data_IF_882362947673
#
_entry.id   IF_882362947673
#
_cell.length_a   1.000
_cell.length_b   1.000
_cell.length_c   1.000
_cell.angle_alpha   90.00
_cell.angle_beta   90.00
_cell.angle_gamma   90.00
#
_symmetry.space_group_name_H-M   'P 1'
#
loop_
_entity.id
_entity.type
_entity.pdbx_description
1 polymer ?
#
# COMPACT_ATOMS: atom_id res chain seq x y z
N UNK A 1 29.48 0.39 -11.89
CA UNK A 1 29.61 -0.71 -11.10
C UNK A 1 29.20 -1.73 -10.76
N UNK A 2 28.10 -1.53 -11.17
CA UNK A 2 26.76 -2.97 -11.47
C UNK A 2 26.91 -2.96 -12.67
N UNK A 3 27.39 -2.83 -13.76
CA UNK A 3 27.05 -2.53 -14.99
C UNK A 3 26.12 -2.54 -15.95
N UNK A 4 24.81 -1.95 -15.22
CA UNK A 4 23.71 -1.62 -15.57
C UNK A 4 23.73 -0.10 -16.25
N UNK A 5 23.24 0.42 -17.43
CA UNK A 5 22.68 1.73 -17.76
C UNK A 5 21.88 2.70 -17.09
N UNK A 6 22.24 3.97 -17.05
CA UNK A 6 21.25 4.74 -16.17
C UNK A 6 20.00 4.62 -16.33
N UNK A 7 19.78 4.58 -17.70
CA UNK A 7 18.07 4.26 -17.96
C UNK A 7 17.53 2.78 -16.80
N UNK A 8 18.37 2.08 -16.42
CA UNK A 8 18.17 1.13 -15.85
C UNK A 8 17.76 1.03 -14.60
N UNK A 9 18.12 2.31 -14.11
CA UNK A 9 18.59 2.59 -12.70
C UNK A 9 16.84 3.21 -11.94
N UNK A 10 15.97 2.61 -10.87
CA UNK A 10 14.98 3.10 -10.69
C UNK A 10 15.20 4.03 -9.75
N UNK A 11 15.04 5.36 -9.61
CA UNK A 11 14.97 6.31 -7.88
C UNK A 11 14.07 6.63 -7.73
N UNK A 12 13.52 6.40 -6.24
CA UNK A 12 12.60 6.86 -5.12
C UNK A 12 13.51 7.67 -4.45
N UNK A 13 12.96 8.96 -4.19
CA UNK A 13 13.58 10.11 -3.28
C UNK A 13 12.21 10.82 -2.89
N UNK A 14 12.91 11.02 -1.60
CA UNK A 14 11.83 12.16 -0.74
C UNK A 14 12.57 13.17 0.11
N UNK A 15 12.37 14.41 0.33
CA UNK A 15 13.09 15.37 1.09
C UNK A 15 11.86 16.52 0.92
N UNK A 16 12.47 17.58 1.96
CA UNK A 16 11.81 18.67 2.34
C UNK A 16 11.77 20.05 1.58
N UNK A 17 9.95 20.17 1.19
CA UNK A 17 9.41 20.77 0.54
C UNK A 17 10.12 22.10 0.47
N UNK A 18 10.44 22.57 -0.75
CA UNK A 18 11.60 24.06 -1.27
C UNK A 18 12.48 24.37 -0.68
N UNK A 19 13.38 23.07 -0.54
CA UNK A 19 14.53 22.69 -0.71
C UNK A 19 15.41 22.04 -1.40
N UNK A 20 16.49 22.46 -2.13
CA UNK A 20 16.87 21.51 -3.33
C UNK A 20 17.77 20.10 -2.30
N UNK A 21 17.55 18.91 -2.71
CA UNK A 21 17.92 17.80 -2.48
C UNK A 21 19.77 17.85 -2.52
N UNK A 22 20.53 17.77 -1.45
CA UNK A 22 21.93 17.75 -1.90
C UNK A 22 22.18 16.54 -2.13
N UNK A 23 22.76 16.08 -2.91
CA UNK A 23 23.32 15.27 -4.09
C UNK A 23 24.78 14.89 -3.58
N UNK A 24 25.52 15.69 -3.25
CA UNK A 24 26.98 15.26 -2.56
C UNK A 24 27.32 14.49 -2.07
N UNK A 25 26.67 14.58 -0.58
CA UNK A 25 26.24 13.17 0.61
C UNK A 25 26.00 11.72 -0.19
N UNK A 26 25.20 11.60 -1.53
CA UNK A 26 24.77 10.61 -2.25
C UNK A 26 25.79 10.23 -3.10
N UNK A 27 26.29 10.76 -3.74
CA UNK A 27 27.76 10.84 -4.35
C UNK A 27 28.88 10.04 -3.35
N UNK A 28 29.15 10.84 -2.57
CA UNK A 28 29.93 10.63 -1.61
C UNK A 28 30.57 8.96 -0.86
N UNK A 29 28.99 8.52 -0.98
CA UNK A 29 28.68 6.96 -0.27
C UNK A 29 28.13 6.15 -1.31
N UNK A 30 28.16 6.39 -2.51
CA UNK A 30 27.71 5.27 -3.57
C UNK A 30 28.55 4.04 -3.80
N UNK A 31 29.97 4.41 -2.98
CA UNK A 31 30.98 2.86 -3.09
C UNK A 31 30.72 2.31 -1.86
N UNK A 32 30.27 3.00 -0.96
CA UNK A 32 30.32 2.13 0.52
C UNK A 32 28.54 1.36 0.32
N UNK A 33 28.10 1.96 -0.41
CA UNK A 33 26.67 1.60 -0.91
C UNK A 33 26.76 0.15 -1.55
N UNK A 34 27.62 0.30 -2.75
CA UNK A 34 27.67 -0.47 -3.24
C UNK A 34 28.29 -2.17 -2.79
N UNK A 35 29.58 -1.58 -2.17
CA UNK A 35 30.22 -2.81 -1.16
C UNK A 35 29.64 -3.34 -0.14
N UNK A 36 28.21 -2.33 0.35
CA UNK A 36 27.55 -3.08 1.67
C UNK A 36 26.40 -3.77 0.88
N UNK A 37 25.93 -4.62 -0.35
CA UNK A 37 25.23 -5.22 -0.75
C UNK A 37 25.39 -6.65 -0.55
N UNK A 38 24.51 -7.22 0.55
CA UNK A 38 24.34 -8.40 0.84
C UNK A 38 22.91 -8.74 0.69
N UNK A 39 22.55 -10.30 1.33
CA UNK A 39 21.20 -11.15 1.44
C UNK A 39 20.53 -10.48 2.89
N UNK A 40 21.30 -10.17 3.25
CA UNK A 40 21.04 -9.89 4.99
C UNK A 40 20.65 -8.02 5.06
N UNK A 41 21.03 -7.72 3.99
CA UNK A 41 20.82 -6.10 4.25
C UNK A 41 19.49 -5.63 3.96
N UNK A 42 18.39 -6.25 3.93
CA UNK A 42 16.62 -6.09 4.12
C UNK A 42 16.63 -4.89 5.12
N UNK A 43 16.88 -5.57 6.39
CA UNK A 43 16.77 -4.66 7.55
C UNK A 43 17.32 -2.99 7.18
N UNK A 44 18.91 -3.12 7.20
CA UNK A 44 19.02 -1.83 7.36
C UNK A 44 18.80 -1.18 6.22
N UNK A 45 18.74 -1.45 4.76
CA UNK A 45 17.39 -0.28 4.20
C UNK A 45 15.80 -0.55 4.48
N UNK A 46 15.68 -1.31 4.80
CA UNK A 46 14.30 -0.68 5.51
C UNK A 46 13.96 0.23 6.76
N UNK A 47 14.99 0.23 7.54
CA UNK A 47 15.34 1.27 8.62
C UNK A 47 15.91 2.68 8.01
N UNK A 48 16.92 2.58 6.82
CA UNK A 48 17.46 3.71 6.19
C UNK A 48 16.28 4.67 5.35
N UNK A 49 14.92 4.32 4.86
CA UNK A 49 14.45 4.68 4.28
C UNK A 49 13.15 5.45 5.02
N UNK A 50 13.01 5.15 6.65
CA UNK A 50 12.21 5.66 7.61
C UNK A 50 12.53 7.50 7.35
N UNK A 51 11.34 8.13 8.17
CA UNK A 51 11.70 9.20 8.15
C UNK A 51 10.79 9.79 9.56
N UNK A 52 9.22 9.98 9.40
CA UNK A 52 8.51 9.89 10.92
C UNK A 52 8.24 8.44 11.04
N UNK A 53 8.36 7.57 10.45
CA UNK A 53 7.87 6.27 10.82
C UNK A 53 8.32 5.62 11.74
N UNK A 54 7.36 5.41 12.78
CA UNK A 54 7.90 4.85 14.25
C UNK A 54 8.70 3.12 14.09
N UNK A 55 8.00 2.28 13.00
CA UNK A 55 8.47 0.84 12.58
C UNK A 55 9.29 0.87 11.45
N UNK A 56 9.54 -0.17 10.99
CA UNK A 56 10.44 -0.41 9.55
C UNK A 56 8.85 -1.11 9.19
N UNK A 57 8.60 -1.32 7.60
CA UNK A 57 7.38 -1.70 7.38
C UNK A 57 7.81 -2.51 6.14
N UNK A 58 7.95 -4.24 6.59
CA UNK A 58 8.91 -5.16 5.69
C UNK A 58 7.91 -6.59 5.60
N UNK A 59 7.46 -7.22 4.55
CA UNK A 59 6.78 -7.97 4.29
C UNK A 59 7.14 -8.98 3.53
N UNK A 60 7.45 -10.58 3.33
CA UNK A 60 8.08 -11.34 2.51
C UNK A 60 6.76 -12.71 2.74
N UNK A 61 6.40 -12.95 1.78
CA UNK A 61 5.58 -14.16 0.96
C UNK A 61 6.58 -15.48 0.42
N UNK A 62 6.34 -17.16 0.77
CA UNK A 62 6.63 -17.62 -0.41
C UNK A 62 5.55 -18.71 -1.14
N UNK A 63 5.51 -18.74 -1.98
CA UNK A 63 4.52 -19.64 -3.09
C UNK A 63 4.74 -20.57 -3.64
N UNK A 64 4.47 -21.37 -4.04
CA UNK A 64 4.34 -22.36 -4.94
C UNK A 64 3.65 -21.98 -6.68
N UNK A 65 4.74 -22.00 -7.58
CA UNK A 65 4.24 -21.96 -9.10
C UNK A 65 5.22 -22.67 -10.32
N UNK A 66 4.05 -23.88 -10.30
CA UNK A 66 4.32 -24.77 -11.38
C UNK A 66 5.81 -25.74 -11.03
N UNK A 67 5.98 -26.25 -9.59
CA UNK A 67 6.65 -27.02 -8.79
C UNK A 67 8.03 -25.98 -8.79
N UNK A 68 7.75 -24.87 -8.49
CA UNK A 68 8.54 -23.77 -8.52
C UNK A 68 8.62 -23.23 -7.08
N UNK A 69 8.96 -22.81 -6.02
CA UNK A 69 9.07 -21.97 -4.77
C UNK A 69 9.81 -20.56 -5.68
N UNK A 70 8.28 -19.67 -4.96
CA UNK A 70 8.47 -18.37 -5.69
C UNK A 70 8.74 -17.64 -4.18
N UNK A 71 9.16 -16.01 -4.58
CA UNK A 71 9.12 -15.23 -3.19
C UNK A 71 8.50 -13.56 -3.74
N UNK A 72 7.93 -13.47 -3.19
CA UNK A 72 7.42 -11.85 -3.26
C UNK A 72 7.79 -11.15 -1.59
N UNK A 73 9.05 -10.00 -2.19
CA UNK A 73 9.08 -9.53 -0.48
C UNK A 73 8.98 -7.76 -0.72
N UNK A 74 8.45 -7.00 0.27
CA UNK A 74 8.76 -5.76 0.01
C UNK A 74 9.08 -5.18 1.21
N UNK A 75 9.31 -3.66 1.56
CA UNK A 75 9.34 -2.70 1.68
C UNK A 75 8.90 -1.51 1.73
N UNK A 76 8.14 -0.86 2.88
CA UNK A 76 7.58 0.45 2.55
C UNK A 76 8.36 1.56 3.61
N UNK A 77 7.63 3.10 3.35
CA UNK A 77 7.81 4.04 4.61
C UNK A 77 6.88 4.91 4.34
N UNK A 78 5.99 5.36 5.05
CA UNK A 78 5.57 6.61 4.86
C UNK A 78 4.67 6.62 6.46
N UNK A 79 3.82 7.67 6.56
CA UNK A 79 3.29 8.15 8.11
C UNK A 79 2.58 9.32 8.52
N UNK A 80 3.29 10.45 7.58
CA UNK A 80 2.46 11.41 7.72
C UNK A 80 2.58 11.60 5.67
N UNK A 81 1.38 12.80 5.43
CA UNK A 81 0.99 13.26 3.95
C UNK A 81 1.37 11.73 3.06
N UNK A 82 -0.17 11.33 3.62
CA UNK A 82 -0.73 9.64 3.21
C UNK A 82 -1.75 9.92 3.07
N UNK A 83 -1.71 10.22 1.26
CA UNK A 83 -3.67 10.02 0.68
C UNK A 83 -3.14 9.73 -0.27
N UNK A 84 -2.43 8.68 -1.31
CA UNK A 84 -2.72 8.09 -2.41
C UNK A 84 -3.54 8.32 -3.34
N UNK A 85 -3.56 8.68 -4.47
CA UNK A 85 -4.06 8.88 -6.03
C UNK A 85 -2.85 8.06 -6.76
N UNK A 86 -2.46 7.00 -6.47
CA UNK A 86 -1.10 6.10 -7.51
C UNK A 86 0.03 6.36 -6.49
N UNK A 87 -0.14 6.93 -5.12
CA UNK A 87 0.85 6.31 -4.22
C UNK A 87 1.10 7.72 -3.88
N UNK A 88 1.28 7.59 -2.03
CA UNK A 88 2.13 8.58 -0.95
C UNK A 88 3.06 7.83 -0.60
N UNK A 89 4.23 6.87 -0.67
CA UNK A 89 4.93 6.29 0.06
C UNK A 89 6.09 5.84 -0.88
N UNK A 90 7.07 5.71 -0.37
CA UNK A 90 8.59 4.91 -1.22
C UNK A 90 8.16 3.09 -0.30
N UNK A 91 7.39 2.56 -1.82
CA UNK A 91 7.64 1.29 -1.47
C UNK A 91 8.27 0.74 -2.74
N UNK A 92 9.18 -0.43 -2.73
CA UNK A 92 10.19 -1.21 -3.07
C UNK A 92 9.71 -2.69 -2.64
N UNK A 93 9.45 -3.46 -4.09
CA UNK A 93 9.11 -4.93 -3.99
C UNK A 93 9.69 -5.82 -4.71
N UNK A 94 10.34 -7.07 -4.26
CA UNK A 94 11.02 -7.80 -5.13
C UNK A 94 10.55 -8.92 -5.37
N UNK A 95 11.03 -9.63 -6.74
CA UNK A 95 10.40 -10.81 -6.80
C UNK A 95 11.27 -11.88 -7.19
N UNK A 96 11.69 -13.06 -7.18
CA UNK A 96 12.61 -14.13 -8.02
C UNK A 96 11.42 -14.65 -9.57
N UNK A 97 10.36 -14.57 -9.12
CA UNK A 97 9.30 -14.93 -9.86
C UNK A 97 9.51 -15.02 -11.33
N UNK A 98 10.17 -15.43 -12.65
CA UNK A 98 9.66 -15.04 -14.06
C UNK A 98 8.34 -15.00 -14.60
N UNK A 99 8.56 -13.37 -14.24
CA UNK A 99 6.93 -12.34 -15.07
C UNK A 99 7.56 -11.39 -15.72
N UNK A 100 6.88 -11.65 -17.36
CA UNK A 100 7.03 -10.13 -18.04
C UNK A 100 6.52 -8.86 -17.64
N UNK A 101 7.41 -7.98 -18.25
CA UNK A 101 7.08 -6.74 -17.70
C UNK A 101 5.56 -6.44 -18.30
N UNK A 102 5.17 -7.10 -18.72
CA UNK A 102 3.76 -6.53 -19.66
C UNK A 102 2.45 -6.77 -18.48
N UNK A 103 2.77 -8.38 -17.81
CA UNK A 103 1.97 -9.07 -16.62
C UNK A 103 2.28 -8.58 -15.36
N UNK A 104 4.11 -7.97 -15.42
CA UNK A 104 3.85 -7.40 -14.17
C UNK A 104 3.34 -5.93 -13.54
N UNK A 105 3.81 -4.93 -14.81
CA UNK A 105 2.69 -3.72 -14.63
C UNK A 105 1.17 -3.77 -14.43
N UNK A 106 0.59 -5.38 -15.83
CA UNK A 106 -1.18 -5.50 -14.98
C UNK A 106 -1.11 -5.60 -13.86
N UNK A 107 -0.28 -6.76 -13.00
CA UNK A 107 -0.92 -6.82 -11.60
C UNK A 107 -0.47 -5.59 -10.92
N UNK A 108 0.22 -5.00 -10.57
CA UNK A 108 0.87 -4.08 -9.80
C UNK A 108 -0.56 -2.77 -9.92
N UNK A 109 -0.58 -2.85 -11.51
CA UNK A 109 -1.69 -1.08 -11.52
C UNK A 109 -2.95 -1.99 -11.36
N UNK A 110 -3.62 -3.29 -10.92
CA UNK A 110 -4.87 -3.70 -10.51
C UNK A 110 -4.41 -3.79 -8.99
N UNK A 111 -3.19 -4.02 -8.47
CA UNK A 111 -3.14 -4.37 -6.84
C UNK A 111 -3.26 -2.91 -6.21
N UNK A 112 -2.30 -1.79 -6.61
CA UNK A 112 -2.20 -0.32 -6.08
C UNK A 112 -3.77 -0.03 -6.24
N UNK A 113 -4.85 -0.56 -7.17
CA UNK A 113 -5.95 0.13 -6.88
C UNK A 113 -6.81 -0.12 -5.61
N UNK A 114 -6.68 -1.15 -5.01
CA UNK A 114 -7.23 -1.86 -4.05
C UNK A 114 -6.36 -2.10 -3.17
N UNK A 115 -5.49 -1.78 -3.02
CA UNK A 115 -4.36 -1.41 -1.57
C UNK A 115 -3.87 -0.05 -1.14
N UNK A 116 -2.75 0.33 -1.26
CA UNK A 116 -2.13 1.97 -1.54
C UNK A 116 -3.67 3.19 -1.87
N UNK A 117 -3.80 3.01 -2.99
CA UNK A 117 -5.27 3.57 -3.30
C UNK A 117 -6.33 3.77 -2.27
N UNK A 118 -6.68 2.56 -1.56
CA UNK A 118 -7.38 2.48 -0.49
C UNK A 118 -7.47 3.08 0.83
N UNK A 119 -5.85 3.53 0.84
CA UNK A 119 -5.38 4.19 2.09
C UNK A 119 -5.93 5.18 2.83
N UNK A 120 -5.68 6.06 3.90
CA UNK A 120 -5.51 7.64 4.09
C UNK A 120 -5.23 7.89 5.52
N UNK A 121 -4.01 8.77 5.83
CA UNK A 121 -4.20 9.18 7.34
C UNK A 121 -4.25 10.23 7.34
N UNK A 122 -3.80 11.61 6.76
CA UNK A 122 -4.31 12.70 6.84
C UNK A 122 -5.05 13.74 5.67
N UNK A 123 -4.85 12.54 4.85
CA UNK A 123 -5.53 13.79 3.41
C UNK A 123 -4.63 14.57 2.50
N UNK A 124 -3.75 14.41 3.02
CA UNK A 124 -2.23 15.25 2.07
C UNK A 124 -1.81 13.84 1.38
N UNK A 125 -1.67 14.32 -0.03
CA UNK A 125 -1.05 13.72 -1.09
C UNK A 125 0.27 14.20 -1.40
N UNK A 126 1.27 13.54 -1.44
CA UNK A 126 2.70 13.43 -1.39
C UNK A 126 3.13 13.65 -3.18
N UNK A 127 4.14 14.47 -3.35
CA UNK A 127 4.68 15.10 -4.40
C UNK A 127 5.88 13.96 -5.59
N UNK A 128 5.95 12.81 -4.45
CA UNK A 128 6.98 11.93 -4.15
C UNK A 128 7.05 10.58 -4.27
N UNK A 129 5.52 10.18 -3.90
CA UNK A 129 5.36 8.84 -4.45
C UNK A 129 5.86 7.68 -4.94
N UNK A 130 6.04 6.26 -4.71
CA UNK A 130 6.50 5.60 -6.01
C UNK A 130 6.30 4.18 -5.32
N UNK A 131 5.85 3.47 -6.10
CA UNK A 131 5.87 1.89 -5.76
C UNK A 131 6.62 1.50 -7.22
N UNK A 132 7.73 0.47 -6.91
CA UNK A 132 8.51 0.33 -7.90
C UNK A 132 8.48 -1.98 -7.37
N UNK A 133 7.97 -2.24 -8.39
CA UNK A 133 8.15 -3.76 -8.64
C UNK A 133 8.93 -4.26 -9.34
N UNK A 134 10.26 -5.29 -8.79
CA UNK A 134 11.15 -5.71 -9.99
C UNK A 134 10.99 -7.17 -9.74
N UNK A 135 10.86 -8.09 -11.21
CA UNK A 135 11.59 -9.42 -11.05
C UNK A 135 12.66 -9.76 -11.35
N UNK A 136 13.43 -10.69 -10.99
CA UNK A 136 14.68 -11.31 -11.64
C UNK A 136 14.08 -12.47 -12.33
N UNK A 137 13.43 -13.71 -12.25
CA UNK A 137 13.39 -15.21 -12.80
C UNK A 137 14.43 -15.65 -12.41
N UNK A 138 14.73 -15.42 -10.83
CA UNK A 138 15.64 -16.63 -10.55
C UNK A 138 14.54 -17.89 -9.78
N UNK A 139 13.88 -18.09 -9.41
CA UNK A 139 12.83 -19.11 -9.34
C UNK A 139 13.01 -19.93 -10.65
N UNK A 140 13.05 -19.72 -11.48
CA UNK A 140 13.04 -20.37 -12.75
C UNK A 140 11.69 -21.36 -12.90
N UNK A 141 10.35 -20.77 -12.31
CA UNK A 141 8.73 -21.24 -13.08
C UNK A 141 9.04 -21.14 -14.47
N UNK A 142 8.04 -21.59 -14.95
CA UNK A 142 7.75 -20.80 -16.71
C UNK A 142 7.43 -19.27 -16.41
N UNK A 143 7.94 -18.93 -17.68
CA UNK A 143 7.32 -17.18 -17.47
C UNK A 143 6.35 -16.98 -17.47
N UNK A 144 5.75 -16.29 -16.68
CA UNK A 144 4.30 -15.61 -16.72
C UNK A 144 4.16 -14.57 -18.48
N UNK A 145 3.58 -14.89 -19.15
CA UNK A 145 3.33 -14.14 -20.60
C UNK A 145 1.93 -13.47 -20.47
N UNK A 146 1.17 -14.39 -19.95
CA UNK A 146 0.12 -14.12 -20.16
C UNK A 146 -1.00 -14.26 -18.77
N UNK A 147 -2.50 -13.85 -18.90
CA UNK A 147 -3.19 -14.40 -17.40
C UNK A 147 -4.12 -15.68 -18.00
N UNK A 148 -3.68 -16.15 -16.61
CA UNK A 148 -4.11 -17.84 -16.67
C UNK A 148 -3.97 -18.14 -15.04
N UNK A 149 -3.90 -19.32 -14.36
CA UNK A 149 -4.00 -19.86 -13.37
C UNK A 149 -2.30 -19.48 -12.52
N UNK A 150 -1.36 -19.92 -12.94
CA UNK A 150 0.05 -19.24 -12.63
C UNK A 150 -0.04 -17.81 -12.37
N UNK A 151 -0.37 -16.78 -13.29
CA UNK A 151 -0.88 -15.38 -13.15
C UNK A 151 -1.44 -14.80 -12.04
N UNK A 152 -2.65 -15.37 -11.58
CA UNK A 152 -3.57 -15.02 -10.54
C UNK A 152 -2.76 -15.59 -9.10
N UNK A 153 -2.23 -16.81 -9.55
CA UNK A 153 -1.34 -17.21 -8.04
C UNK A 153 -0.26 -16.04 -7.48
N UNK A 154 0.41 -15.41 -8.76
CA UNK A 154 1.49 -14.52 -8.97
C UNK A 154 0.60 -13.32 -8.51
N UNK A 155 -0.34 -12.73 -8.68
CA UNK A 155 -1.03 -11.51 -8.14
C UNK A 155 -1.38 -11.44 -6.96
N UNK A 156 -2.05 -13.13 -6.42
CA UNK A 156 -2.49 -13.03 -4.66
C UNK A 156 -1.26 -13.03 -4.38
N UNK A 157 -0.02 -13.13 -4.10
CA UNK A 157 1.15 -13.15 -3.73
C UNK A 157 1.50 -12.04 -3.33
N UNK A 158 1.50 -10.79 -4.55
CA UNK A 158 1.62 -9.57 -4.93
C UNK A 158 0.94 -8.80 -4.36
N UNK A 159 -0.37 -9.32 -4.01
CA UNK A 159 -0.98 -8.38 -3.59
C UNK A 159 -1.03 -8.77 -1.36
N UNK A 160 -1.03 -9.50 -0.98
CA UNK A 160 -0.83 -10.21 -0.10
C UNK A 160 0.54 -9.37 0.90
N UNK A 161 1.61 -9.03 -0.24
CA UNK A 161 2.29 -8.02 0.37
C UNK A 161 2.12 -6.82 0.27
N UNK A 162 1.26 -6.13 -0.72
CA UNK A 162 1.11 -4.74 -0.83
C UNK A 162 0.11 -4.67 0.37
N UNK A 163 -1.50 -5.62 0.42
CA UNK A 163 -2.10 -4.82 1.35
C UNK A 163 -1.83 -5.03 2.89
N UNK A 164 -0.67 -5.98 3.23
CA UNK A 164 -0.39 -5.98 4.66
C UNK A 164 0.56 -4.69 5.00
N UNK A 165 1.36 -4.36 3.95
CA UNK A 165 2.13 -2.96 3.73
C UNK A 165 1.49 -1.94 4.29
N UNK A 166 0.32 -1.75 3.16
CA UNK A 166 -1.14 -0.64 3.60
C UNK A 166 -1.13 -0.62 4.64
N UNK A 167 -0.91 -1.32 5.14
CA UNK A 167 -1.67 -2.03 7.12
C UNK A 167 -0.85 -1.54 8.13
N UNK A 168 0.00 -2.05 7.60
CA UNK A 168 1.40 -0.96 8.37
C UNK A 168 1.25 0.61 8.35
N UNK A 169 1.83 0.93 7.15
CA UNK A 169 1.40 2.35 7.10
C UNK A 169 0.53 3.21 7.59
N UNK A 170 -0.84 2.61 6.95
CA UNK A 170 -2.25 3.16 8.36
C UNK A 170 -2.11 3.45 9.66
N UNK A 171 -1.56 2.15 10.53
CA UNK A 171 -1.46 1.95 11.85
C UNK A 171 -0.32 2.56 11.85
N UNK A 172 0.51 2.81 11.62
CA UNK A 172 1.77 3.92 11.71
C UNK A 172 1.92 5.02 11.44
N UNK A 173 0.37 5.27 10.91
CA UNK A 173 0.19 6.96 10.87
C UNK A 173 0.66 8.09 11.64
N UNK A 174 1.00 9.38 11.42
CA UNK A 174 1.39 10.18 12.58
C UNK A 174 0.30 10.92 13.26
N UNK A 175 0.87 9.93 15.10
CA UNK A 175 -0.29 10.07 15.71
C UNK A 175 -1.57 9.50 16.16
N UNK A 176 -1.54 8.15 15.37
CA UNK A 176 -2.26 7.26 15.44
C UNK A 176 -2.56 6.83 16.13
N UNK A 177 -3.61 6.49 17.16
CA UNK A 177 -3.94 5.58 18.48
C UNK A 177 -4.73 4.45 17.87
N UNK A 178 -5.14 4.41 16.26
CA UNK A 178 -6.08 3.19 16.44
C UNK A 178 -5.98 2.54 14.83
N UNK A 179 -6.01 1.82 14.26
CA UNK A 179 -6.48 1.34 12.60
C UNK A 179 -7.89 1.23 12.62
N UNK A 180 -8.47 2.29 11.52
CA UNK A 180 -9.88 1.88 10.69
C UNK A 180 -9.95 1.08 9.41
N UNK A 181 -10.81 0.59 9.64
CA UNK A 181 -10.35 -0.21 8.53
C UNK A 181 -12.51 0.30 8.07
N UNK A 182 -12.72 0.29 6.63
CA UNK A 182 -13.86 0.09 6.11
C UNK A 182 -14.26 -0.63 5.27
N UNK A 183 -14.67 -1.53 5.04
CA UNK A 183 -15.15 -3.06 4.41
C UNK A 183 -16.90 -2.25 3.68
N UNK A 184 -16.89 -2.31 2.32
CA UNK A 184 -18.04 -1.92 1.81
C UNK A 184 -18.45 -3.32 0.97
N UNK A 185 -19.91 -3.82 1.12
CA UNK A 185 -20.17 -5.12 0.62
C UNK A 185 -21.52 -4.38 0.03
N UNK A 186 -21.42 -5.30 -1.45
CA UNK A 186 -23.12 -5.50 -2.13
C UNK A 186 -23.21 -3.80 -2.76
N UNK A 187 -21.98 -2.93 -3.33
CA UNK A 187 -22.32 -1.91 -3.83
C UNK A 187 -22.37 -2.68 -5.42
N UNK A 188 -22.58 -1.86 -6.26
CA UNK A 188 -22.59 -2.26 -7.73
C UNK A 188 -21.75 -2.68 -8.50
N UNK A 189 -20.91 -1.90 -8.01
CA UNK A 189 -19.24 -2.13 -8.42
C UNK A 189 -17.91 -2.14 -7.34
N UNK A 190 -16.34 -2.22 -8.08
CA UNK A 190 -15.95 -1.61 -7.07
C UNK A 190 -15.08 -0.47 -7.06
N UNK A 191 -15.47 0.41 -8.15
CA UNK A 191 -15.89 1.92 -8.02
C UNK A 191 -16.00 2.60 -6.53
N UNK A 192 -17.56 2.23 -6.95
CA UNK A 192 -18.78 2.72 -5.78
C UNK A 192 -18.22 2.11 -4.56
N UNK A 193 -17.54 0.87 -4.48
CA UNK A 193 -16.96 0.19 -3.00
C UNK A 193 -16.20 1.52 -2.37
N UNK A 194 -14.78 1.51 -3.50
CA UNK A 194 -13.88 2.30 -3.03
C UNK A 194 -14.04 3.68 -2.17
N UNK A 195 -15.21 3.92 -2.98
CA UNK A 195 -15.47 5.85 -2.93
C UNK A 195 -16.02 5.77 -1.62
N UNK A 196 -17.26 5.00 -1.30
CA UNK A 196 -17.92 4.92 -0.07
C UNK A 196 -17.24 4.61 1.34
N UNK A 197 -16.39 3.61 0.77
CA UNK A 197 -15.24 3.00 2.22
C UNK A 197 -14.33 4.69 2.44
N UNK A 198 -13.31 4.78 1.27
CA UNK A 198 -13.09 6.10 1.40
C UNK A 198 -13.35 7.50 1.91
N UNK A 199 -14.66 7.93 1.63
CA UNK A 199 -15.90 8.63 2.25
C UNK A 199 -15.54 8.46 3.76
N UNK A 200 -16.00 7.29 4.34
CA UNK A 200 -15.62 6.90 5.44
C UNK A 200 -14.42 7.61 6.41
N UNK A 201 -13.20 6.87 5.75
CA UNK A 201 -11.78 6.78 6.28
C UNK A 201 -11.34 7.99 6.06
N UNK A 202 -11.70 8.48 5.29
CA UNK A 202 -11.00 10.13 5.08
C UNK A 202 -12.06 11.50 5.84
N UNK A 203 -13.05 10.93 6.33
CA UNK A 203 -13.98 11.61 7.20
C UNK A 203 -13.28 12.59 8.82
N UNK A 204 -13.03 14.06 8.80
CA UNK A 204 -11.99 14.25 9.72
C UNK A 204 -13.00 14.29 10.73
N UNK A 205 -14.75 14.56 11.08
CA UNK A 205 -15.60 14.03 12.14
C UNK A 205 -15.79 12.72 12.67
N UNK A 206 -15.73 11.54 11.83
CA UNK A 206 -15.60 10.32 11.60
C UNK A 206 -13.91 9.95 12.68
N UNK A 207 -12.92 10.25 12.10
CA UNK A 207 -11.77 10.45 12.74
C UNK A 207 -11.59 10.35 14.16
N UNK A 208 -11.84 11.82 14.37
CA UNK A 208 -12.34 12.40 15.68
C UNK A 208 -12.94 11.43 16.64
N UNK A 209 -14.44 11.01 16.13
CA UNK A 209 -14.86 10.59 16.87
C UNK A 209 -14.22 9.00 17.40
N UNK A 210 -14.05 8.45 16.29
CA UNK A 210 -12.89 6.88 16.43
C UNK A 210 -11.97 7.45 17.83
N UNK A 211 -10.85 8.10 17.47
CA UNK A 211 -10.39 8.48 18.35
C UNK A 211 -10.49 8.56 20.00
N UNK A 212 -11.45 9.27 20.11
CA UNK A 212 -12.94 9.53 21.44
C UNK A 212 -13.22 8.67 21.64
N UNK A 213 -13.28 7.18 21.12
CA UNK A 213 -13.93 5.60 21.28
C UNK A 213 -15.22 6.23 21.25
N UNK A 214 -15.73 7.05 20.64
CA UNK A 214 -17.32 7.60 20.24
C UNK A 214 -17.70 6.39 18.86
N UNK A 215 -18.81 5.92 18.97
CA UNK A 215 -19.40 4.43 18.24
C UNK A 215 -19.50 5.56 17.27
N UNK A 216 -19.79 6.63 16.63
CA UNK A 216 -20.63 7.88 16.12
C UNK A 216 -21.30 7.37 14.64
N UNK A 217 -22.28 6.40 14.64
CA UNK A 217 -22.82 6.05 13.52
C UNK A 217 -23.70 7.01 12.75
N UNK A 218 -24.05 7.86 13.21
CA UNK A 218 -23.85 9.51 12.40
C UNK A 218 -23.39 10.03 11.48
N UNK A 219 -22.21 10.04 11.92
CA UNK A 219 -20.48 10.31 11.35
C UNK A 219 -20.32 9.39 9.97
N UNK A 220 -20.80 8.60 10.11
CA UNK A 220 -20.86 7.30 9.03
C UNK A 220 -21.26 7.88 8.21
N UNK A 221 -22.71 7.83 8.74
CA UNK A 221 -23.40 8.12 7.38
C UNK A 221 -23.78 9.82 6.84
N UNK A 222 -23.36 10.54 7.23
CA UNK A 222 -22.64 11.25 7.08
C UNK A 222 -22.03 11.60 5.56
N UNK A 223 -20.70 10.60 6.17
CA UNK A 223 -19.49 10.38 5.12
C UNK A 223 -20.26 9.55 4.12
N UNK A 224 -20.71 8.69 4.34
CA UNK A 224 -21.56 7.58 3.19
C UNK A 224 -22.60 8.69 2.06
N UNK A 225 -23.40 9.93 2.91
CA UNK A 225 -24.44 10.80 2.26
C UNK A 225 -23.98 11.22 1.30
N UNK A 226 -22.31 11.84 1.39
CA UNK A 226 -21.23 12.98 0.60
C UNK A 226 -20.48 12.02 -0.38
N UNK A 227 -20.57 10.69 -0.29
CA UNK A 227 -19.67 10.16 -1.54
C UNK A 227 -20.43 10.52 -2.76
N UNK A 228 -19.51 10.77 -3.66
CA UNK A 228 -19.52 11.36 -4.94
C UNK A 228 -19.52 9.50 -5.76
N UNK A 229 -21.08 8.60 -5.27
CA UNK A 229 -20.70 7.30 -5.66
C UNK A 229 -22.37 7.07 -5.73
N UNK A 230 -23.00 6.92 -6.66
CA UNK A 230 -24.68 6.68 -6.97
C UNK A 230 -25.28 5.06 -6.20
N UNK A 231 -25.61 5.57 -5.08
CA UNK A 231 -26.66 4.08 -4.87
C UNK A 231 -27.83 4.55 -3.39
N UNK A 232 -28.72 3.55 -3.38
CA UNK A 232 -29.48 3.94 -3.13
C UNK A 232 -29.57 3.98 -1.00
N UNK A 233 -29.60 5.07 -0.63
CA UNK A 233 -29.18 5.18 0.77
C UNK A 233 -29.85 4.58 1.74
N UNK A 234 -31.21 4.65 1.51
CA UNK A 234 -32.44 3.55 2.01
C UNK A 234 -31.92 1.52 1.66
N UNK A 235 -30.93 1.40 1.40
CA UNK A 235 -30.38 -0.03 1.19
C UNK A 235 -29.09 -0.02 2.16
N UNK A 236 -28.88 1.06 3.00
CA UNK A 236 -27.71 1.09 3.63
C UNK A 236 -27.27 0.35 4.67
N UNK A 237 -26.88 -0.19 4.95
CA UNK A 237 -26.93 -0.96 6.41
C UNK A 237 -25.51 -0.26 7.10
N UNK A 238 -25.44 -0.07 8.00
CA UNK A 238 -23.75 -0.26 8.64
C UNK A 238 -23.87 -1.25 10.15
N UNK A 239 -22.41 -1.67 10.28
CA UNK A 239 -21.93 -2.51 11.44
C UNK A 239 -20.74 -1.71 11.58
N UNK A 240 -20.37 -1.56 13.44
CA UNK A 240 -19.27 -1.53 13.71
C UNK A 240 -18.62 -2.65 14.61
N UNK A 241 -17.29 -3.53 14.29
CA UNK A 241 -16.89 -4.17 14.64
C UNK A 241 -15.27 -4.14 15.40
N UNK A 242 -14.98 -4.53 16.15
CA UNK A 242 -13.71 -4.52 16.89
C UNK A 242 -13.25 -6.07 17.91
N UNK A 243 -12.24 -5.84 18.14
CA UNK A 243 -11.82 -7.05 19.37
C UNK A 243 -12.80 -7.57 20.04
N UNK A 244 -13.68 -6.56 20.85
CA UNK A 244 -14.78 -6.80 21.91
C UNK A 244 -15.99 -7.14 20.94
N UNK A 245 -16.13 -7.67 19.93
CA UNK A 245 -17.65 -8.05 18.98
C UNK A 245 -17.99 -6.97 18.42
N UNK A 246 -19.33 -7.31 17.89
CA UNK A 246 -19.83 -6.47 16.42
C UNK A 246 -21.21 -5.65 16.99
N UNK A 247 -21.50 -4.86 16.63
CA UNK A 247 -22.75 -4.15 17.01
C UNK A 247 -23.54 -3.60 15.28
N UNK A 248 -24.13 -3.89 15.11
CA UNK A 248 -25.13 -3.15 14.18
C UNK A 248 -25.49 -1.89 14.33
N UNK A 249 -25.26 -0.93 13.85
CA UNK A 249 -25.64 0.74 14.27
C UNK A 249 -26.95 1.23 13.34
N UNK A 250 -26.75 0.98 11.83
CA UNK A 250 -27.79 1.50 10.93
C UNK A 250 -28.59 0.30 10.25
N UNK A 251 -29.91 0.57 10.35
CA UNK A 251 -30.83 -0.61 8.89
C UNK A 251 -31.43 0.31 8.00
N UNK A 252 -31.64 -0.03 6.99
CA UNK A 252 -32.19 0.98 5.89
C UNK A 252 -31.92 2.48 6.44
N UNK A 253 -30.98 2.49 6.17
CA UNK A 253 -30.66 4.39 5.95
C UNK A 253 -30.57 4.71 7.17
#
# INVERSE_FOLDING_TARGET
>A
KMGVKPEEILIAQTGVIGQILPIEPIEAKIDELYEGLSYEGNEKAAIAIMTTDTVKKEVAVEFELDGKICHVGGMGKGSGMIHPNMATTLNVITTDCAVSSEMLKKALTEIVKITYNCLSVDGDQSTNDTCAVMANGLAENPEITAEGESYEVFKKALYIVMMNITKMLAKDGEGATKLLECTVTGAKDLDTAIIVAKSVICSPLFKCAMFGADANWGRILCAVGYAEADFDINKVDVSLSSKAGEIHVCHNG
#
